data_IF_107655381720
#
_entry.id   IF_107655381720
#
_cell.length_a   1.000
_cell.length_b   1.000
_cell.length_c   1.000
_cell.angle_alpha   90.00
_cell.angle_beta   90.00
_cell.angle_gamma   90.00
#
_symmetry.space_group_name_H-M   'P 1'
#
loop_
_entity.id
_entity.type
_entity.pdbx_description
1 polymer ?
#
# COMPACT_ATOMS: atom_id res chain seq x y z
N UNK A 1 43.14 -31.70 -30.47
CA UNK A 1 42.82 -31.55 -29.08
C UNK A 1 42.81 -30.52 -28.37
N UNK A 2 44.15 -29.38 -28.55
CA UNK A 2 44.33 -28.43 -27.93
C UNK A 2 43.45 -27.04 -28.70
N UNK A 3 43.28 -27.11 -29.94
CA UNK A 3 41.75 -26.60 -31.27
C UNK A 3 40.54 -25.92 -30.52
N UNK A 4 40.51 -27.57 -30.20
CA UNK A 4 39.06 -27.53 -29.71
C UNK A 4 38.99 -27.03 -27.87
N UNK A 5 39.82 -27.13 -27.34
CA UNK A 5 40.07 -26.68 -26.09
C UNK A 5 39.92 -25.13 -25.73
N UNK A 6 41.24 -24.76 -26.69
CA UNK A 6 41.28 -23.15 -27.13
C UNK A 6 39.54 -22.69 -27.35
N UNK A 7 38.88 -23.23 -28.62
CA UNK A 7 37.35 -22.67 -28.58
C UNK A 7 36.76 -22.96 -27.43
N UNK A 8 36.75 -23.74 -26.73
CA UNK A 8 35.56 -24.26 -25.71
C UNK A 8 36.10 -22.83 -24.94
N UNK A 9 37.22 -22.58 -24.32
CA UNK A 9 37.76 -21.34 -23.72
C UNK A 9 37.17 -20.16 -23.88
N UNK A 10 37.49 -20.10 -25.29
CA UNK A 10 37.05 -18.42 -25.87
C UNK A 10 35.65 -18.67 -25.41
N UNK A 11 34.33 -19.59 -26.32
CA UNK A 11 33.63 -19.59 -25.70
C UNK A 11 32.84 -19.13 -24.46
N UNK A 12 33.06 -19.92 -23.70
CA UNK A 12 33.34 -19.65 -22.17
C UNK A 12 33.84 -18.38 -21.33
N UNK A 13 34.76 -17.79 -22.16
CA UNK A 13 34.74 -16.73 -21.48
C UNK A 13 34.44 -15.13 -22.13
N UNK A 14 33.81 -15.20 -23.55
CA UNK A 14 32.40 -14.67 -24.01
C UNK A 14 31.73 -14.42 -23.44
N UNK A 15 31.12 -15.63 -22.64
CA UNK A 15 29.59 -16.10 -22.19
C UNK A 15 30.03 -15.31 -20.98
N UNK A 16 30.45 -15.75 -19.89
CA UNK A 16 31.13 -15.04 -18.80
C UNK A 16 31.24 -13.31 -19.03
N UNK A 17 31.33 -13.19 -19.41
CA UNK A 17 31.53 -11.14 -19.54
C UNK A 17 30.46 -10.69 -20.21
N UNK A 18 29.47 -11.53 -21.18
CA UNK A 18 28.16 -11.24 -21.82
C UNK A 18 27.26 -11.51 -20.33
N UNK A 19 27.08 -12.46 -19.52
CA UNK A 19 26.33 -12.67 -18.41
C UNK A 19 26.69 -11.56 -17.47
N UNK A 20 27.94 -11.61 -16.93
CA UNK A 20 28.51 -10.10 -16.08
C UNK A 20 27.59 -8.97 -16.55
N UNK A 21 27.71 -8.35 -18.06
CA UNK A 21 27.32 -7.60 -17.97
C UNK A 21 25.36 -7.19 -18.61
N UNK A 22 25.10 -8.62 -18.46
CA UNK A 22 23.50 -8.56 -18.61
C UNK A 22 23.09 -8.43 -16.69
N UNK A 23 23.74 -9.27 -16.46
CA UNK A 23 23.70 -9.42 -14.27
C UNK A 23 23.88 -7.98 -14.16
N UNK A 24 25.09 -6.94 -14.44
CA UNK A 24 25.12 -5.67 -14.27
C UNK A 24 23.93 -4.88 -14.67
N UNK A 25 23.47 -4.79 -16.06
CA UNK A 25 22.32 -3.95 -16.39
C UNK A 25 21.13 -4.54 -15.85
N UNK A 26 20.89 -6.07 -15.92
CA UNK A 26 19.31 -6.10 -15.01
C UNK A 26 19.59 -5.52 -13.45
N UNK A 27 20.33 -5.32 -12.59
CA UNK A 27 20.63 -4.94 -11.26
C UNK A 27 20.62 -3.69 -11.46
N UNK A 28 21.13 -2.44 -12.39
CA UNK A 28 20.85 -1.10 -12.46
C UNK A 28 19.68 -0.58 -13.01
N UNK A 29 18.76 -1.46 -13.68
CA UNK A 29 17.63 -1.16 -14.42
C UNK A 29 16.73 -1.82 -13.59
N UNK A 30 17.00 -2.93 -12.81
CA UNK A 30 16.04 -3.32 -11.79
C UNK A 30 15.51 -2.16 -10.27
N UNK A 31 16.73 -1.96 -10.05
CA UNK A 31 17.04 -0.32 -9.04
C UNK A 31 16.64 0.66 -9.33
N UNK A 32 16.91 1.26 -10.66
CA UNK A 32 16.34 2.69 -11.38
C UNK A 32 14.11 2.08 -11.17
N UNK A 33 14.22 0.65 -11.81
CA UNK A 33 12.67 0.56 -12.16
C UNK A 33 11.64 0.59 -10.95
N UNK A 34 12.28 -0.18 -9.33
CA UNK A 34 11.86 0.12 -8.30
C UNK A 34 11.76 1.17 -7.45
N UNK A 35 13.12 2.28 -7.66
CA UNK A 35 13.00 3.89 -7.14
C UNK A 35 11.71 4.34 -8.12
N UNK A 36 11.61 3.85 -9.48
CA UNK A 36 10.48 4.46 -9.94
C UNK A 36 8.72 4.20 -9.42
N UNK A 37 8.81 2.74 -9.33
CA UNK A 37 7.56 2.10 -8.91
C UNK A 37 7.04 2.42 -7.57
N UNK A 38 8.68 2.86 -6.83
CA UNK A 38 7.96 3.35 -5.29
C UNK A 38 7.44 4.86 -5.21
N UNK A 39 8.64 5.59 -5.64
CA UNK A 39 7.80 6.87 -6.13
C UNK A 39 6.57 6.84 -6.79
N UNK A 40 6.40 6.39 -8.22
CA UNK A 40 4.97 6.13 -8.62
C UNK A 40 3.83 5.67 -7.64
N UNK A 41 4.03 4.58 -7.07
CA UNK A 41 3.11 4.26 -6.04
C UNK A 41 3.20 5.08 -4.81
N UNK A 42 3.80 5.71 -4.07
CA UNK A 42 3.65 6.77 -2.95
C UNK A 42 2.90 8.09 -4.14
N UNK A 43 3.11 8.74 -5.23
CA UNK A 43 2.31 9.30 -5.47
C UNK A 43 1.01 9.38 -5.83
N UNK A 44 0.58 8.34 -6.55
CA UNK A 44 -0.60 7.45 -6.94
C UNK A 44 -1.68 6.90 -5.45
N UNK A 45 -0.55 6.64 -4.42
CA UNK A 45 -1.44 6.59 -3.39
C UNK A 45 -2.05 8.29 -2.77
N UNK A 46 -1.00 8.82 -2.57
CA UNK A 46 -1.48 10.19 -2.30
C UNK A 46 -2.59 11.28 -3.23
N UNK A 47 -2.17 10.94 -4.45
CA UNK A 47 -3.11 11.73 -5.41
C UNK A 47 -4.47 11.01 -5.43
N UNK A 48 -4.23 9.30 -5.36
CA UNK A 48 -5.68 8.44 -5.24
C UNK A 48 -6.40 8.76 -4.10
N UNK A 49 -5.83 9.02 -2.73
CA UNK A 49 -6.83 9.13 -1.94
C UNK A 49 -6.89 10.70 -1.40
N UNK A 50 -6.51 11.51 -2.09
CA UNK A 50 -7.03 13.20 -1.94
C UNK A 50 -8.26 13.11 -2.81
N UNK A 51 -8.22 12.50 -4.18
CA UNK A 51 -9.46 12.27 -5.29
C UNK A 51 -10.36 11.44 -4.42
N UNK A 52 -9.97 10.54 -3.56
CA UNK A 52 -11.10 9.44 -3.06
C UNK A 52 -11.51 10.67 -1.92
N UNK A 53 -10.65 11.19 -0.86
CA UNK A 53 -11.49 11.95 -0.11
C UNK A 53 -12.04 13.43 -0.67
N UNK A 54 -12.38 13.62 -2.07
CA UNK A 54 -13.01 14.48 -2.56
C UNK A 54 -13.92 14.14 -3.32
N UNK A 55 -14.43 13.02 -3.25
CA UNK A 55 -14.89 11.74 -4.63
C UNK A 55 -16.31 11.39 -2.66
N UNK A 56 -15.38 11.37 -1.68
CA UNK A 56 -16.27 10.80 -0.56
C UNK A 56 -17.31 11.55 -0.25
N UNK A 57 -17.81 12.99 -0.39
CA UNK A 57 -19.40 13.42 0.00
C UNK A 57 -20.32 12.63 -0.80
N UNK A 58 -20.14 12.83 -2.04
CA UNK A 58 -20.61 11.97 -3.17
C UNK A 58 -21.13 11.16 -2.99
N UNK A 59 -19.80 9.76 -2.57
CA UNK A 59 -20.27 8.39 -2.10
C UNK A 59 -21.27 8.29 -0.96
N UNK A 60 -20.72 9.04 0.01
CA UNK A 60 -21.52 8.93 1.35
C UNK A 60 -23.14 9.60 1.16
N UNK A 61 -23.80 10.41 0.15
CA UNK A 61 -24.84 10.70 -0.30
C UNK A 61 -25.19 9.67 -1.18
N UNK A 62 -24.97 8.77 -2.03
CA UNK A 62 -24.71 7.75 -2.82
C UNK A 62 -25.39 6.40 -1.93
N UNK A 63 -24.77 6.54 -0.62
CA UNK A 63 -24.81 5.58 0.83
C UNK A 63 -25.95 5.50 0.96
N UNK A 64 -26.71 6.60 1.37
CA UNK A 64 -27.56 7.27 2.34
C UNK A 64 -28.46 6.30 2.59
N UNK A 65 -29.19 5.42 1.31
CA UNK A 65 -30.25 4.26 1.79
C UNK A 65 -29.74 3.40 2.44
N UNK A 66 -28.29 3.06 2.93
CA UNK A 66 -28.01 1.79 3.72
C UNK A 66 -27.18 2.56 5.08
N UNK A 67 -26.79 4.08 4.42
CA UNK A 67 -26.23 5.02 5.86
C UNK A 67 -27.23 5.02 6.87
N UNK A 68 -28.44 5.67 6.55
CA UNK A 68 -29.65 6.08 7.28
C UNK A 68 -29.88 4.76 8.34
N UNK A 69 -30.44 3.52 7.91
CA UNK A 69 -30.88 2.53 8.79
C UNK A 69 -29.69 2.38 10.33
N UNK A 70 -28.59 2.36 9.62
CA UNK A 70 -27.05 2.07 10.60
C UNK A 70 -26.92 3.19 11.08
N UNK A 71 -27.28 4.43 10.87
CA UNK A 71 -27.14 5.63 11.76
C UNK A 71 -28.55 5.62 12.91
N UNK A 72 -29.62 4.99 12.34
CA UNK A 72 -30.69 4.87 12.99
C UNK A 72 -30.28 3.83 14.74
N UNK A 73 -30.19 2.96 14.02
CA UNK A 73 -29.45 1.61 14.82
C UNK A 73 -28.54 2.52 15.89
N UNK A 74 -27.40 2.84 15.34
CA UNK A 74 -25.87 3.44 16.37
C UNK A 74 -26.76 4.47 17.49
N UNK A 75 -27.52 5.66 16.54
CA UNK A 75 -28.47 6.76 17.33
C UNK A 75 -28.77 5.80 18.76
N UNK A 76 -30.30 4.87 18.71
CA UNK A 76 -30.76 4.37 19.49
C UNK A 76 -29.69 3.54 20.51
N UNK A 77 -28.62 3.37 20.10
CA UNK A 77 -27.65 2.10 20.81
C UNK A 77 -27.25 3.10 21.93
N UNK A 78 -26.84 4.67 21.44
CA UNK A 78 -26.27 5.41 22.23
C UNK A 78 -26.94 6.28 23.36
N UNK A 79 -28.51 6.39 22.93
CA UNK A 79 -29.15 7.08 23.57
C UNK A 79 -29.21 5.81 24.67
N UNK A 80 -29.43 4.55 25.07
CA UNK A 80 -29.68 4.07 25.76
C UNK A 80 -28.42 3.55 26.71
N UNK A 81 -27.44 3.88 25.92
CA UNK A 81 -25.98 3.86 26.52
C UNK A 81 -25.75 5.42 27.59
N UNK A 82 -26.33 6.25 26.81
CA UNK A 82 -26.37 7.39 27.91
C UNK A 82 -27.25 7.36 28.85
N UNK A 83 -28.58 7.40 28.54
CA UNK A 83 -29.64 7.24 29.75
C UNK A 83 -29.12 6.02 31.00
N UNK A 84 -28.51 5.13 30.49
CA UNK A 84 -28.30 4.15 31.55
C UNK A 84 -26.39 4.78 32.17
N UNK A 85 -26.22 5.84 32.02
CA UNK A 85 -24.88 6.37 32.63
C UNK A 85 -24.96 6.92 34.08
N UNK A 86 -24.95 6.05 35.09
CA UNK A 86 -25.33 6.81 36.57
C UNK A 86 -24.18 7.78 36.78
N UNK A 87 -24.54 8.84 37.71
CA UNK A 87 -23.12 9.69 37.88
C UNK A 87 -22.43 8.91 38.29
N UNK A 88 -20.90 9.00 38.34
CA UNK A 88 -19.84 8.42 39.23
C UNK A 88 -20.09 9.33 40.55
N UNK A 89 -20.76 9.02 41.59
CA UNK A 89 -20.26 9.57 42.89
C UNK A 89 -19.09 9.19 43.17
N UNK A 90 -18.40 10.13 43.44
CA UNK A 90 -16.85 10.37 44.07
C UNK A 90 -17.02 10.38 45.71
N UNK A 91 -17.09 9.40 46.39
CA UNK A 91 -17.08 9.30 47.77
C UNK A 91 -15.87 9.82 47.87
N UNK A 92 -16.09 11.42 48.62
CA UNK A 92 -14.67 12.26 49.38
C UNK A 92 -14.99 11.31 50.34
N UNK A 93 -13.53 11.34 51.13
CA UNK A 93 -12.92 10.18 52.35
C UNK A 93 -13.12 11.66 53.31
N UNK A 94 -13.90 11.16 54.50
CA UNK A 94 -14.21 11.88 55.19
C UNK A 94 -12.77 12.26 56.43
#
# INVERSE_FOLDING_TARGET
>A
MIFLSSLVVLAVGFWILFALVGAVLKLVFGIIGGIFSLVGGMLGAVIGGVAMLAIAPVVALALLPVLVPVALIALVVWAIARATRKPDVVLAPR
#
